data_IF_451809609869
#
_entry.id   IF_451809609869
#
_cell.length_a   1.000
_cell.length_b   1.000
_cell.length_c   1.000
_cell.angle_alpha   90.00
_cell.angle_beta   90.00
_cell.angle_gamma   90.00
#
_symmetry.space_group_name_H-M   'P 1'
#
loop_
_entity.id
_entity.type
_entity.pdbx_description
1 polymer ?
#
# COMPACT_ATOMS: atom_id res chain seq x y z
N UNK A 1 5.14 -14.01 11.28
CA UNK A 1 4.90 -14.21 10.02
C UNK A 1 6.79 -14.46 8.83
N UNK A 2 6.43 -14.75 7.81
CA UNK A 2 8.23 -14.98 7.35
C UNK A 2 8.53 -13.57 7.43
N UNK A 3 8.41 -12.66 7.41
CA UNK A 3 9.25 -11.15 7.38
C UNK A 3 9.83 -11.01 8.64
N UNK A 4 8.82 -11.15 10.09
CA UNK A 4 8.88 -10.90 11.38
C UNK A 4 10.53 -11.99 11.85
N UNK A 5 9.94 -13.51 11.11
CA UNK A 5 11.24 -14.20 11.04
C UNK A 5 12.45 -13.88 10.44
N UNK A 6 12.76 -13.28 9.44
CA UNK A 6 13.65 -12.42 8.77
C UNK A 6 14.20 -11.15 9.49
N UNK A 7 13.92 -10.75 10.96
CA UNK A 7 14.27 -9.93 11.43
C UNK A 7 13.17 -8.31 11.36
N UNK A 8 12.15 -7.96 10.76
CA UNK A 8 11.81 -7.28 10.20
C UNK A 8 10.68 -6.97 11.46
N UNK A 9 10.47 -5.85 12.08
CA UNK A 9 9.51 -4.85 12.70
C UNK A 9 8.16 -4.62 12.28
N UNK A 10 7.14 -5.34 12.81
CA UNK A 10 5.67 -4.74 12.12
C UNK A 10 4.83 -4.02 12.96
N UNK A 11 4.81 -3.00 12.57
CA UNK A 11 3.55 -1.65 13.31
C UNK A 11 2.62 -1.32 12.74
N UNK A 12 1.48 -2.63 13.20
CA UNK A 12 0.21 -2.39 12.54
C UNK A 12 -0.65 -0.95 13.29
N UNK A 13 -1.30 -0.80 13.09
CA UNK A 13 -2.49 0.19 13.68
C UNK A 13 -1.42 1.55 13.77
N UNK A 14 -0.61 1.93 12.87
CA UNK A 14 0.57 2.94 12.86
C UNK A 14 0.26 3.32 11.88
N UNK A 15 -0.76 4.95 11.40
CA UNK A 15 -0.86 5.50 10.07
C UNK A 15 0.28 6.04 9.85
N UNK A 16 0.78 5.84 8.70
CA UNK A 16 1.73 7.55 8.48
C UNK A 16 0.99 8.19 7.82
N UNK A 17 1.48 9.79 8.07
CA UNK A 17 0.85 10.64 7.98
C UNK A 17 1.24 11.69 7.16
N UNK A 18 2.64 11.72 6.84
CA UNK A 18 3.32 12.60 5.86
C UNK A 18 4.91 12.01 6.23
N UNK A 19 5.63 11.91 5.02
CA UNK A 19 6.97 11.90 4.47
C UNK A 19 7.41 12.92 3.82
N UNK A 20 8.50 13.58 4.91
CA UNK A 20 9.36 14.86 4.71
C UNK A 20 10.60 14.40 4.56
N UNK A 21 11.32 15.09 3.38
CA UNK A 21 12.70 15.27 2.84
C UNK A 21 13.12 15.86 3.96
N UNK A 22 14.50 15.80 4.88
CA UNK A 22 15.18 16.34 6.06
C UNK A 22 16.11 17.25 4.78
N UNK A 23 15.35 18.78 4.75
CA UNK A 23 16.50 19.96 4.32
C UNK A 23 17.52 19.97 4.48
N UNK A 24 19.03 20.16 4.96
CA UNK A 24 20.01 20.72 5.31
C UNK A 24 20.90 19.02 5.49
N UNK A 25 21.98 19.16 6.81
CA UNK A 25 22.54 18.47 6.88
C UNK A 25 21.92 17.49 7.74
N UNK A 26 22.61 16.37 7.15
CA UNK A 26 21.44 15.18 7.57
C UNK A 26 21.59 15.31 9.30
N UNK A 27 20.76 14.39 9.80
CA UNK A 27 21.18 13.85 11.07
C UNK A 27 21.99 13.30 11.47
N UNK A 28 22.83 13.67 12.54
CA UNK A 28 23.82 12.75 12.94
C UNK A 28 23.94 11.20 12.84
N UNK A 29 22.84 10.63 12.51
CA UNK A 29 23.22 8.94 11.75
C UNK A 29 22.97 8.69 10.69
N UNK A 30 22.65 9.84 9.64
CA UNK A 30 22.89 9.65 8.21
C UNK A 30 21.38 9.51 7.61
N UNK A 31 19.77 10.24 8.57
CA UNK A 31 18.54 10.18 8.28
C UNK A 31 18.29 11.59 7.55
N UNK A 32 17.90 10.72 6.12
CA UNK A 32 17.13 12.12 5.27
C UNK A 32 16.24 12.14 5.29
N UNK A 33 14.85 11.35 5.60
CA UNK A 33 13.28 11.29 5.92
C UNK A 33 13.05 11.32 7.51
N UNK A 34 12.36 12.07 7.47
CA UNK A 34 11.48 12.33 8.52
C UNK A 34 9.81 11.46 8.00
N UNK A 35 9.53 10.53 8.76
CA UNK A 35 8.36 9.65 8.82
C UNK A 35 7.42 10.18 9.91
N UNK A 36 5.72 10.84 9.81
CA UNK A 36 4.89 11.49 10.45
C UNK A 36 4.13 10.70 11.06
N UNK A 37 3.87 9.52 12.07
CA UNK A 37 2.91 8.38 12.31
C UNK A 37 1.87 8.73 13.25
N UNK A 38 0.80 8.07 13.28
CA UNK A 38 0.11 8.25 14.19
C UNK A 38 0.61 8.07 16.15
N UNK A 39 1.71 7.08 16.24
CA UNK A 39 2.06 7.55 17.14
C UNK A 39 3.78 7.12 17.41
N UNK A 40 3.92 8.57 16.78
CA UNK A 40 5.17 8.91 17.11
C UNK A 40 6.46 9.16 15.67
N UNK A 41 7.09 9.96 15.48
CA UNK A 41 8.40 9.85 14.63
C UNK A 41 9.18 9.33 14.37
N UNK A 42 9.47 9.00 13.00
CA UNK A 42 10.45 7.64 12.68
C UNK A 42 11.68 8.54 11.58
N UNK A 43 12.86 8.39 11.69
CA UNK A 43 14.09 9.34 11.11
C UNK A 43 14.64 8.15 10.39
N UNK A 44 15.05 8.02 9.10
CA UNK A 44 15.79 7.02 8.19
C UNK A 44 16.65 7.41 7.14
N UNK A 45 17.37 7.36 6.54
CA UNK A 45 17.86 6.96 5.37
C UNK A 45 17.60 6.94 4.09
N UNK A 46 16.52 5.67 3.94
CA UNK A 46 15.79 5.28 2.78
C UNK A 46 14.25 4.48 3.31
N UNK A 47 13.36 4.69 2.02
CA UNK A 47 11.78 4.79 2.21
C UNK A 47 11.48 3.93 0.69
N UNK A 48 10.69 2.76 1.30
CA UNK A 48 9.62 1.91 0.31
C UNK A 48 8.26 2.20 0.28
N UNK A 49 7.82 3.07 -0.49
CA UNK A 49 6.68 3.22 -0.68
C UNK A 49 5.79 1.94 -1.18
N UNK A 50 5.06 1.16 -0.21
CA UNK A 50 4.27 0.07 -0.87
C UNK A 50 2.50 0.61 -0.15
N UNK A 51 2.34 1.87 -0.20
CA UNK A 51 0.58 2.10 0.69
C UNK A 51 -0.70 1.74 -0.83
N UNK A 52 -0.45 1.45 -1.65
CA UNK A 52 -1.34 1.28 -3.14
C UNK A 52 -1.89 2.47 -3.53
N UNK A 53 -2.55 3.04 -3.90
CA UNK A 53 -3.28 3.75 -4.15
C UNK A 53 -3.67 4.90 -2.91
N UNK A 54 -3.43 4.19 -1.19
CA UNK A 54 -3.48 5.04 -0.53
C UNK A 54 -2.05 6.50 -0.57
N UNK A 55 -1.60 6.67 -1.46
CA UNK A 55 -0.36 7.02 -0.80
C UNK A 55 -0.55 9.05 -1.75
N UNK A 56 -1.62 8.95 -2.46
CA UNK A 56 -1.73 10.00 -2.64
C UNK A 56 -1.65 11.24 -1.55
N UNK A 57 -2.42 11.04 -0.44
CA UNK A 57 -2.27 12.02 0.63
C UNK A 57 -0.86 11.92 1.72
N UNK A 58 0.13 10.81 1.57
CA UNK A 58 1.40 11.28 2.09
C UNK A 58 2.19 11.74 1.53
N UNK A 59 2.59 11.69 -0.07
CA UNK A 59 3.59 11.99 -0.76
C UNK A 59 2.72 12.85 -1.73
N UNK A 60 3.12 13.90 -1.83
CA UNK A 60 1.95 14.85 -2.95
C UNK A 60 2.95 14.79 -4.30
N UNK A 61 3.60 14.09 -4.47
CA UNK A 61 4.56 13.91 -5.72
C UNK A 61 3.53 12.76 -6.78
N UNK A 62 2.79 12.30 -5.87
CA UNK A 62 1.40 11.13 -6.24
C UNK A 62 0.10 11.61 -6.60
N UNK A 63 0.02 12.94 -6.45
CA UNK A 63 -1.60 12.94 -6.02
C UNK A 63 -2.11 12.86 -7.73
N UNK A 64 -1.49 13.55 -9.00
CA UNK A 64 -2.16 13.60 -10.08
C UNK A 64 -1.62 11.87 -10.54
N UNK A 65 -0.89 11.21 -10.34
CA UNK A 65 -0.90 9.96 -10.86
C UNK A 65 -1.16 8.68 -10.93
N UNK A 66 -2.29 8.94 -9.73
CA UNK A 66 -3.15 7.98 -8.84
C UNK A 66 -4.54 8.32 -9.25
N UNK A 67 -5.25 7.29 -10.46
CA UNK A 67 -6.65 6.99 -10.56
C UNK A 67 -7.23 6.48 -9.93
N UNK A 68 -8.57 6.64 -8.95
CA UNK A 68 -9.26 5.23 -8.73
C UNK A 68 -10.08 4.37 -9.58
N UNK A 69 -9.60 3.41 -9.71
CA UNK A 69 -10.62 2.19 -10.92
C UNK A 69 -11.87 1.63 -9.39
N UNK A 70 -12.95 1.95 -9.87
CA UNK A 70 -14.21 0.80 -8.93
C UNK A 70 -14.11 -0.32 -9.67
N UNK A 71 -14.03 -1.11 -8.74
CA UNK A 71 -13.98 -3.07 -8.91
C UNK A 71 -15.32 -3.33 -7.81
N UNK A 72 -16.57 -3.98 -8.62
CA UNK A 72 -17.02 -4.44 -8.38
C UNK A 72 -17.20 -5.88 -8.22
N UNK A 73 -17.67 -6.80 -7.05
CA UNK A 73 -17.22 -8.51 -7.21
C UNK A 73 -18.86 -8.59 -6.45
N UNK A 74 -19.49 -9.52 -7.25
CA UNK A 74 -20.64 -9.86 -6.75
C UNK A 74 -20.69 -11.85 -6.57
N UNK A 75 -21.13 -12.34 -5.63
CA UNK A 75 -21.38 -13.67 -4.73
C UNK A 75 -22.02 -14.31 -5.48
N UNK A 76 -22.50 -15.21 -5.99
CA UNK A 76 -23.71 -16.19 -6.37
C UNK A 76 -23.48 -17.63 -5.96
N UNK A 77 -24.79 -18.37 -6.01
CA UNK A 77 -24.32 -20.00 -5.51
C UNK A 77 -24.01 -20.30 -6.53
N UNK A 78 -23.10 -21.44 -6.79
CA UNK A 78 -22.33 -22.05 -7.39
C UNK A 78 -23.17 -22.26 -8.56
N UNK A 79 -23.00 -21.68 -10.02
CA UNK A 79 -23.73 -21.96 -11.61
C UNK A 79 -23.37 -23.13 -11.74
N UNK A 80 -24.52 -23.20 -12.73
CA UNK A 80 -24.72 -24.74 -13.48
C UNK A 80 -23.14 -24.44 -14.34
N UNK A 81 -22.86 -25.55 -14.84
CA UNK A 81 -21.58 -25.72 -15.72
C UNK A 81 -21.63 -25.03 -17.16
N UNK A 82 -22.62 -25.26 -17.68
CA UNK A 82 -23.35 -25.08 -18.66
C UNK A 82 -23.29 -23.63 -18.80
N UNK A 83 -24.39 -23.11 -17.89
CA UNK A 83 -24.59 -21.59 -17.95
C UNK A 83 -23.16 -20.52 -17.33
N UNK A 84 -22.29 -21.57 -16.71
CA UNK A 84 -21.07 -20.60 -16.41
C UNK A 84 -20.04 -20.06 -17.79
N UNK A 85 -20.17 -21.72 -18.16
CA UNK A 85 -18.97 -21.70 -19.70
C UNK A 85 -20.12 -20.68 -20.57
N UNK A 86 -21.12 -20.54 -20.85
CA UNK A 86 -21.77 -19.65 -21.52
C UNK A 86 -21.78 -18.50 -21.19
N UNK A 87 -21.67 -17.77 -20.12
CA UNK A 87 -21.58 -16.40 -19.28
C UNK A 87 -19.79 -15.81 -19.43
N UNK A 88 -19.09 -16.70 -19.48
CA UNK A 88 -17.74 -16.59 -18.99
C UNK A 88 -17.06 -17.59 -19.53
N UNK A 89 -16.96 -17.51 -21.07
CA UNK A 89 -16.57 -18.73 -21.86
C UNK A 89 -14.79 -18.92 -21.51
N UNK A 90 -13.91 -18.04 -21.34
CA UNK A 90 -12.80 -17.68 -21.20
C UNK A 90 -12.37 -18.11 -19.40
N UNK A 91 -12.81 -18.48 -19.34
CA UNK A 91 -12.54 -18.40 -17.48
C UNK A 91 -12.31 -16.95 -16.57
N UNK A 92 -12.36 -15.98 -17.20
CA UNK A 92 -12.09 -14.68 -16.92
C UNK A 92 -12.47 -13.94 -15.59
N UNK A 93 -11.76 -13.57 -14.94
CA UNK A 93 -11.93 -12.98 -13.26
C UNK A 93 -13.51 -13.56 -12.69
N UNK A 94 -12.97 -14.72 -12.67
CA UNK A 94 -14.11 -15.83 -11.79
C UNK A 94 -12.86 -16.91 -11.22
N UNK A 95 -13.30 -17.51 -10.05
CA UNK A 95 -12.62 -18.47 -9.12
C UNK A 95 -13.87 -20.00 -8.93
#
# INVERSE_FOLDING_TARGET
>A
MAAERAGADIHEGTRVLAVDRISGSPVSDGSRFLIRTSRGDIHTKEIMLAANAWIRNIVPQFRQRVLPAESFIIATEPLPMELAQKLIPNNRVVS
#
